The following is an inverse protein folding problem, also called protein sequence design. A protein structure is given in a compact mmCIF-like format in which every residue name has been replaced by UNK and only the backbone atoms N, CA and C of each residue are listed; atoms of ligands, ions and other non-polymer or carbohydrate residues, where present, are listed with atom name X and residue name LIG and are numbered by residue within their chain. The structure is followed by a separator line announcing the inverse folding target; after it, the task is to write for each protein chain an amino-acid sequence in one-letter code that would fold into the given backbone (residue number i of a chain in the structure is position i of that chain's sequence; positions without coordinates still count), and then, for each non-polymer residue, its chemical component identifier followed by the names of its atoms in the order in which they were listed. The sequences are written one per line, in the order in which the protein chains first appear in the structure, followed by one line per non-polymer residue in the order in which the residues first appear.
data_IF_088509973366
#
_entry.id   IF_088509973366
#
_cell.length_a   1.000
_cell.length_b   1.000
_cell.length_c   1.000
_cell.angle_alpha   90.00
_cell.angle_beta   90.00
_cell.angle_gamma   90.00
#
_symmetry.space_group_name_H-M   'P 1'
#
loop_
_entity.id
_entity.type
_entity.pdbx_description
1 polymer ?
#
# COMPACT_ATOMS: atom_id res chain seq x y z
N UNK A 1 14.11 15.31 -7.27
CA UNK A 1 13.61 14.56 -5.78
C UNK A 1 14.33 13.34 -6.13
N UNK A 2 14.61 12.43 -5.96
CA UNK A 2 14.55 10.63 -7.07
C UNK A 2 13.92 9.96 -5.81
N UNK A 3 13.22 9.23 -7.24
CA UNK A 3 11.99 8.14 -6.81
C UNK A 3 12.65 6.82 -6.78
N UNK A 4 12.97 6.17 -5.86
CA UNK A 4 13.78 4.86 -6.18
C UNK A 4 12.67 3.34 -5.74
N UNK A 5 11.45 3.28 -6.72
CA UNK A 5 11.02 2.75 -7.27
C UNK A 5 10.08 3.11 -8.65
N UNK A 6 9.96 2.93 -9.60
CA UNK A 6 8.79 3.33 -10.34
C UNK A 6 7.66 1.98 -10.35
N UNK A 7 6.33 3.36 -11.14
CA UNK A 7 5.12 2.53 -11.13
C UNK A 7 5.71 1.13 -12.55
N UNK A 8 4.67 0.39 -12.60
CA UNK A 8 4.79 -0.41 -13.25
C UNK A 8 4.79 -0.21 -15.16
N UNK A 9 5.66 0.24 -15.47
CA UNK A 9 5.81 0.70 -17.10
C UNK A 9 6.62 1.73 -17.30
N UNK A 10 7.07 2.55 -16.45
CA UNK A 10 7.77 3.67 -16.70
C UNK A 10 9.70 3.18 -16.60
N UNK A 11 10.12 3.17 -17.88
CA UNK A 11 11.73 2.82 -17.35
C UNK A 11 12.89 4.09 -16.89
N UNK A 12 13.06 2.68 -16.09
CA UNK A 12 13.98 3.47 -14.74
C UNK A 12 14.89 4.64 -15.01
N UNK A 13 15.53 4.44 -16.25
CA UNK A 13 16.73 5.77 -16.83
C UNK A 13 15.93 6.90 -17.30
N UNK A 14 14.43 7.63 -17.59
CA UNK A 14 13.99 8.46 -17.83
C UNK A 14 13.93 9.29 -16.44
N UNK A 15 13.08 8.63 -15.42
CA UNK A 15 13.24 9.79 -14.12
C UNK A 15 14.25 10.25 -13.48
N UNK A 16 15.48 9.45 -13.52
CA UNK A 16 16.69 9.43 -12.58
C UNK A 16 17.35 10.69 -13.39
N UNK A 17 17.02 10.73 -14.68
CA UNK A 17 17.67 12.15 -15.42
C UNK A 17 17.18 13.72 -15.72
N UNK A 18 15.90 13.47 -15.49
CA UNK A 18 14.85 14.54 -15.12
C UNK A 18 15.38 15.26 -14.24
N UNK A 19 15.25 14.57 -13.15
CA UNK A 19 15.67 15.11 -11.38
C UNK A 19 17.08 15.22 -11.21
N UNK A 20 17.66 14.74 -11.61
CA UNK A 20 19.48 14.92 -11.99
C UNK A 20 19.64 16.45 -12.42
N UNK A 21 18.83 16.66 -13.88
CA UNK A 21 19.14 17.79 -14.78
C UNK A 21 18.39 18.71 -14.04
N UNK A 22 17.00 18.80 -13.27
CA UNK A 22 16.60 19.83 -12.66
C UNK A 22 17.21 20.34 -11.53
N UNK A 23 17.70 19.30 -10.81
CA UNK A 23 18.86 19.88 -9.61
C UNK A 23 20.29 20.73 -10.01
N UNK A 24 20.88 20.16 -11.15
CA UNK A 24 21.84 20.69 -11.68
C UNK A 24 21.25 22.24 -12.10
N UNK A 25 20.24 22.59 -13.37
CA UNK A 25 19.95 23.51 -13.73
C UNK A 25 19.64 24.55 -13.11
N UNK A 26 18.51 24.19 -11.78
CA UNK A 26 18.56 25.19 -10.37
C UNK A 26 19.54 25.15 -9.34
N UNK A 27 20.71 24.60 -9.45
CA UNK A 27 21.99 24.33 -8.10
C UNK A 27 20.78 23.98 -6.87
N UNK A 28 20.01 23.37 -6.89
CA UNK A 28 19.06 22.74 -6.02
C UNK A 28 19.55 21.27 -5.49
N UNK A 29 19.66 21.03 -3.87
CA UNK A 29 20.02 19.94 -3.28
C UNK A 29 18.87 18.65 -4.22
N UNK A 30 19.53 17.62 -4.29
CA UNK A 30 18.99 16.36 -4.48
C UNK A 30 18.60 15.34 -3.21
N UNK A 31 17.26 14.79 -2.94
CA UNK A 31 17.08 13.69 -1.56
C UNK A 31 16.67 12.80 -2.54
N UNK A 32 17.11 11.64 -2.03
CA UNK A 32 16.38 10.32 -2.12
C UNK A 32 15.26 9.85 -1.21
N UNK A 33 13.98 9.40 -1.56
CA UNK A 33 12.73 9.17 -1.46
C UNK A 33 13.02 7.48 -1.55
N UNK A 34 12.31 7.04 -0.55
CA UNK A 34 11.58 5.62 -0.31
C UNK A 34 10.04 5.19 -1.01
N UNK A 35 9.92 5.21 -1.65
CA UNK A 35 8.15 5.47 -1.81
C UNK A 35 7.08 4.57 -0.95
N UNK A 36 7.49 3.56 0.47
CA UNK A 36 7.06 2.97 0.85
C UNK A 36 6.56 3.99 2.29
N UNK A 37 7.85 4.56 2.79
CA UNK A 37 8.05 5.69 3.18
C UNK A 37 7.23 6.98 2.86
N UNK A 38 7.48 7.05 1.90
CA UNK A 38 6.55 8.45 1.40
C UNK A 38 4.75 8.24 1.22
N UNK A 39 4.29 7.06 0.99
CA UNK A 39 2.98 6.62 1.18
C UNK A 39 2.88 6.65 2.59
N UNK A 40 3.38 6.45 3.55
CA UNK A 40 3.28 6.35 4.90
C UNK A 40 3.22 8.06 5.68
N UNK A 41 3.57 8.29 5.50
CA UNK A 41 4.23 9.70 6.22
C UNK A 41 3.22 10.62 5.17
N UNK A 42 2.54 10.71 3.75
CA UNK A 42 1.56 11.14 2.98
C UNK A 42 0.28 10.98 3.93
N UNK A 43 0.29 9.45 4.06
CA UNK A 43 -0.82 9.26 4.88
C UNK A 43 -1.34 10.12 6.28
N UNK A 44 -0.18 9.77 6.53
CA UNK A 44 -0.01 10.67 8.49
C UNK A 44 -0.40 12.08 8.07
N UNK A 45 -0.16 12.91 7.43
CA UNK A 45 0.18 14.47 7.00
C UNK A 45 -1.83 14.42 6.96
N UNK A 46 -1.98 13.93 6.00
CA UNK A 46 -3.53 14.09 5.50
C UNK A 46 -4.49 13.49 6.58
N UNK A 47 -4.29 12.17 6.88
CA UNK A 47 -4.99 11.85 8.20
C UNK A 47 -5.33 12.33 9.35
N UNK A 48 -4.04 12.74 9.56
CA UNK A 48 -3.35 13.10 11.61
C UNK A 48 -2.98 11.95 12.11
N UNK A 49 -2.87 10.67 11.52
CA UNK A 49 -2.34 9.49 12.62
C UNK A 49 -0.96 9.90 13.00
N UNK A 50 -0.94 9.98 14.05
CA UNK A 50 0.26 9.92 14.32
C UNK A 50 0.97 8.66 14.55
N UNK A 51 0.87 8.00 15.28
CA UNK A 51 1.96 6.48 15.16
C UNK A 51 1.02 5.08 15.08
N UNK A 52 0.24 5.22 13.80
CA UNK A 52 -0.35 3.77 12.91
C UNK A 52 0.32 2.70 13.15
N UNK A 53 -0.54 1.96 12.95
CA UNK A 53 -0.18 0.25 12.44
C UNK A 53 -0.25 0.47 10.93
N UNK A 54 0.59 0.80 9.40
CA UNK A 54 0.15 0.69 8.18
C UNK A 54 -0.30 -0.44 7.47
N UNK A 55 -0.78 -0.85 7.03
CA UNK A 55 -1.16 -1.77 5.70
C UNK A 55 -1.06 -0.91 4.71
N UNK A 56 0.27 -1.48 4.01
CA UNK A 56 0.27 -0.58 2.56
C UNK A 56 0.23 -1.76 1.43
N UNK A 57 -1.04 -1.76 0.71
CA UNK A 57 -1.57 -2.70 -0.19
C UNK A 57 -1.74 -2.03 -1.65
N UNK A 58 -0.64 -1.78 -2.55
CA UNK A 58 -0.78 -1.88 -3.72
C UNK A 58 -0.75 -2.55 -5.36
N UNK A 59 -0.35 -2.78 -6.01
CA UNK A 59 -0.81 -3.64 -7.17
C UNK A 59 0.80 -4.39 -6.92
N UNK A 60 1.42 -3.74 -6.71
CA UNK A 60 3.13 -3.86 -6.40
C UNK A 60 3.81 -4.10 -5.03
N UNK A 61 2.91 -3.94 -4.02
CA UNK A 61 3.01 -4.14 -2.67
C UNK A 61 2.15 -4.40 -1.92
N UNK A 62 2.11 -5.09 -0.71
CA UNK A 62 1.43 -5.62 0.45
C UNK A 62 2.15 -5.92 1.64
N UNK A 63 2.09 -5.01 2.98
CA UNK A 63 3.11 -5.25 3.72
C UNK A 63 2.07 -4.34 5.25
N UNK A 64 2.37 -5.30 6.59
CA UNK A 64 1.84 -4.54 7.25
C UNK A 64 3.11 -3.61 8.36
N UNK A 65 3.31 -2.63 8.51
CA UNK A 65 4.51 -1.78 8.50
C UNK A 65 4.07 -0.94 10.07
N UNK A 66 5.04 -1.09 10.94
CA UNK A 66 5.34 -0.15 12.05
C UNK A 66 6.11 0.59 12.50
N UNK A 67 6.51 1.99 12.76
CA UNK A 67 7.12 2.62 13.39
C UNK A 67 7.92 1.75 14.17
N UNK A 68 8.92 2.10 14.71
CA UNK A 68 9.86 1.63 15.93
C UNK A 68 11.39 1.65 15.63
N UNK A 69 12.17 2.66 16.87
CA UNK A 69 13.42 2.56 17.04
C UNK A 69 14.26 3.17 15.61
N UNK A 70 13.64 4.47 15.42
CA UNK A 70 13.91 5.71 14.51
C UNK A 70 13.38 5.10 12.90
N UNK A 71 12.93 3.20 12.72
CA UNK A 71 12.57 2.76 11.32
C UNK A 71 11.41 2.46 11.58
N UNK A 72 11.00 2.36 9.87
CA UNK A 72 9.87 1.53 9.65
C UNK A 72 9.96 0.27 9.26
N UNK A 73 9.33 -0.60 10.18
CA UNK A 73 9.70 -2.39 10.03
C UNK A 73 8.34 -2.52 9.69
N UNK A 74 8.72 -3.68 8.73
CA UNK A 74 7.96 -4.62 8.14
C UNK A 74 7.56 -5.93 9.23
N UNK A 75 6.33 -6.11 9.76
CA UNK A 75 5.44 -6.88 10.64
C UNK A 75 5.18 -8.32 9.51
N UNK A 76 4.80 -7.88 8.77
CA UNK A 76 3.85 -9.03 7.86
C UNK A 76 4.62 -8.43 6.38
N UNK A 77 4.52 -9.55 5.56
CA UNK A 77 4.76 -9.29 4.39
C UNK A 77 3.50 -10.21 3.14
N UNK A 78 3.33 -10.26 1.54
CA UNK A 78 3.30 -11.14 0.95
C UNK A 78 4.73 -12.26 0.50
N UNK A 79 4.17 -13.19 0.68
CA UNK A 79 5.50 -14.00 0.55
C UNK A 79 5.43 -14.54 -0.92
N UNK A 80 4.54 -13.52 -1.86
CA UNK A 80 4.20 -14.77 -3.05
C UNK A 80 4.43 -13.17 -4.11
N UNK A 81 2.80 -12.46 -4.38
CA UNK A 81 2.48 -11.44 -5.02
C UNK A 81 1.56 -10.67 -4.22
N UNK A 82 1.69 -9.10 -4.66
CA UNK A 82 0.62 -8.71 -4.10
C UNK A 82 -0.90 -8.61 -4.11
N UNK A 83 -1.69 -7.68 -3.30
CA UNK A 83 -3.09 -8.06 -3.36
C UNK A 83 -3.77 -7.39 -4.75
N UNK A 84 -2.78 -6.25 -4.90
CA UNK A 84 -3.61 -5.70 -5.87
C UNK A 84 -3.70 -6.06 -7.45
N UNK A 85 -2.35 -6.88 -7.81
CA UNK A 85 -2.25 -8.19 -8.73
C UNK A 85 -2.84 -9.42 -8.55
N UNK A 86 -2.81 -9.56 -7.90
CA UNK A 86 -4.34 -10.87 -7.37
C UNK A 86 -5.29 -10.15 -7.99
N UNK A 87 -6.38 -9.28 -7.63
CA UNK A 87 -7.35 -8.56 -8.12
C UNK A 87 -6.86 -8.44 -9.62
N UNK A 88 -6.06 -7.55 -10.41
CA UNK A 88 -5.70 -7.28 -11.47
C UNK A 88 -6.02 -8.05 -12.82
N UNK A 89 -5.19 -9.46 -12.35
CA UNK A 89 -5.19 -10.80 -12.61
C UNK A 89 -6.52 -11.45 -13.19
N UNK A 90 -7.17 -11.30 -11.82
CA UNK A 90 -8.49 -11.57 -11.48
C UNK A 90 -9.55 -11.13 -12.50
N UNK A 91 -9.70 -9.88 -12.32
CA UNK A 91 -10.18 -8.65 -13.51
C UNK A 91 -9.85 -9.50 -14.89
N UNK A 92 -8.86 -9.31 -15.51
CA UNK A 92 -8.90 -9.65 -17.02
C UNK A 92 -8.79 -11.40 -16.94
N UNK A 93 -9.43 -12.24 -15.97
CA UNK A 93 -9.92 -13.29 -16.39
C UNK A 93 -11.50 -13.55 -16.59
N UNK A 94 -11.90 -12.39 -15.55
CA UNK A 94 -13.22 -12.22 -16.14
C UNK A 94 -13.59 -11.11 -16.97
N UNK A 95 -12.66 -10.82 -18.19
CA UNK A 95 -12.68 -9.65 -18.95
C UNK A 95 -13.16 -8.41 -18.81
N UNK A 96 -12.82 -7.66 -17.63
CA UNK A 96 -13.52 -6.45 -16.73
C UNK A 96 -12.84 -5.35 -17.49
N UNK A 97 -13.13 -4.27 -17.65
CA UNK A 97 -12.40 -3.47 -18.21
C UNK A 97 -11.18 -2.60 -17.24
N UNK A 98 -10.06 -2.57 -18.21
CA UNK A 98 -9.00 -1.42 -17.00
C UNK A 98 -9.46 0.15 -16.65
N UNK A 99 -10.44 0.16 -17.00
CA UNK A 99 -10.93 1.37 -16.35
C UNK A 99 -12.13 2.08 -15.94
N UNK A 100 -12.02 2.24 -14.39
CA UNK A 100 -11.17 3.45 -13.95
C UNK A 100 -9.81 2.37 -13.06
N UNK A 101 -10.08 1.73 -12.94
CA UNK A 101 -9.09 0.50 -12.33
C UNK A 101 -9.49 -0.69 -12.04
N UNK A 102 -8.98 -2.09 -12.61
CA UNK A 102 -9.37 -3.13 -12.31
C UNK A 102 -9.66 -3.68 -11.13
N UNK A 103 -9.16 -2.94 -10.00
CA UNK A 103 -9.61 -3.60 -8.66
C UNK A 103 -11.00 -2.18 -8.34
N UNK A 104 -11.38 -1.29 -8.65
CA UNK A 104 -12.17 -0.65 -8.96
C UNK A 104 -13.51 -1.35 -9.67
N UNK A 105 -13.33 -2.17 -10.42
CA UNK A 105 -14.03 -2.69 -11.26
C UNK A 105 -14.69 -4.27 -10.89
N UNK A 106 -13.86 -4.39 -9.97
CA UNK A 106 -14.05 -6.02 -9.66
C UNK A 106 -15.14 -5.39 -7.74
N UNK A 107 -14.72 -4.41 -7.32
CA UNK A 107 -15.21 -4.12 -6.16
C UNK A 107 -16.97 -3.47 -6.89
N UNK A 108 -17.00 -2.97 -7.61
CA UNK A 108 -18.74 -2.63 -7.94
C UNK A 108 -19.25 -4.00 -8.33
N UNK A 109 -18.44 -4.87 -9.21
CA UNK A 109 -19.15 -6.20 -9.41
C UNK A 109 -19.22 -6.71 -7.76
N UNK A 110 -18.22 -7.09 -7.17
CA UNK A 110 -18.50 -7.37 -5.80
C UNK A 110 -20.12 -7.23 -5.18
N UNK A 111 -20.23 -6.24 -5.08
CA UNK A 111 -21.81 -5.22 -4.40
C UNK A 111 -22.74 -6.37 -5.33
N UNK A 112 -22.88 -6.77 -6.59
CA UNK A 112 -23.67 -7.73 -7.20
C UNK A 112 -24.02 -8.97 -6.80
N UNK A 113 -23.00 -9.76 -6.32
CA UNK A 113 -22.75 -10.72 -5.61
C UNK A 113 -23.40 -10.78 -4.55
N UNK A 114 -23.82 -12.18 -4.36
CA UNK A 114 -25.14 -12.99 -3.14
C UNK A 114 -24.76 -13.79 -2.90
N UNK A 115 -23.88 -15.14 -3.57
CA UNK A 115 -23.19 -16.01 -3.15
C UNK A 115 -22.39 -16.21 -2.10
N UNK A 116 -21.50 -16.66 -1.49
CA UNK A 116 -20.21 -16.99 -1.02
C UNK A 116 -19.67 -18.39 -1.48
N UNK A 117 -18.92 -18.29 -2.24
CA UNK A 117 -17.87 -19.42 -2.84
C UNK A 117 -16.86 -19.23 -1.98
N UNK A 118 -16.81 -20.65 -1.32
CA UNK A 118 -15.26 -20.99 -0.51
C UNK A 118 -13.89 -21.13 -1.23
N UNK A 119 -13.26 -20.20 -0.50
CA UNK A 119 -12.22 -19.92 -1.36
C UNK A 119 -10.53 -20.55 -0.23
N UNK A 120 -9.55 -20.59 -0.84
CA UNK A 120 -8.19 -21.17 0.22
C UNK A 120 -8.19 -20.22 1.07
N UNK A 121 -7.95 -20.05 2.06
CA UNK A 121 -7.37 -19.23 3.07
C UNK A 121 -6.18 -19.34 3.87
N UNK A 122 -4.97 -18.38 3.44
CA UNK A 122 -3.67 -19.01 3.24
C UNK A 122 -2.67 -17.50 3.99
N UNK A 123 -3.18 -17.63 5.64
CA UNK A 123 -2.25 -16.83 6.58
C UNK A 123 -1.09 -17.72 7.23
N UNK A 124 -0.18 -16.95 7.00
CA UNK A 124 1.37 -17.96 8.24
C UNK A 124 1.52 -16.88 8.74
N UNK A 125 1.29 -17.09 10.29
CA UNK A 125 1.83 -16.04 11.36
C UNK A 125 1.36 -14.35 10.75
N UNK A 126 2.54 -13.50 10.80
CA UNK A 126 1.54 -11.85 9.91
C UNK A 126 2.24 -11.62 8.21
N UNK A 127 2.48 -12.92 7.58
CA UNK A 127 2.47 -12.76 6.45
C UNK A 127 1.14 -13.96 5.66
N UNK A 128 1.07 -13.44 4.26
CA UNK A 128 0.21 -13.62 3.41
C UNK A 128 0.46 -14.57 2.13
N UNK A 129 -0.62 -15.10 1.46
CA UNK A 129 0.01 -15.71 -0.22
C UNK A 129 -1.28 -16.02 -1.02
N UNK A 130 -1.40 -15.18 -1.95
CA UNK A 130 -2.19 -15.16 -3.06
C UNK A 130 -2.31 -16.14 -4.05
N UNK A 131 -1.06 -15.95 -4.53
CA UNK A 131 -0.48 -17.02 -5.79
C UNK A 131 -1.51 -18.33 -5.72
N UNK A 132 -2.01 -18.91 -4.93
CA UNK A 132 -2.99 -20.29 -4.90
C UNK A 132 -4.13 -19.93 -4.96
N UNK A 133 -5.02 -18.79 -3.82
CA UNK A 133 -5.86 -17.99 -4.07
C UNK A 133 -6.11 -17.79 -5.37
N UNK A 134 -5.35 -17.34 -6.57
CA UNK A 134 -5.29 -16.76 -7.74
C UNK A 134 -5.75 -17.94 -8.56
N UNK A 135 -5.00 -19.21 -8.58
CA UNK A 135 -4.61 -20.00 -9.29
C UNK A 135 -5.89 -20.97 -8.83
N UNK A 136 -6.60 -21.07 -8.10
CA UNK A 136 -7.99 -21.59 -7.46
C UNK A 136 -9.25 -20.89 -8.10
N UNK A 137 -9.17 -19.63 -8.05
CA UNK A 137 -10.26 -18.94 -8.64
C UNK A 137 -10.22 -19.10 -9.97
N UNK A 138 -9.07 -18.72 -10.69
CA UNK A 138 -9.09 -18.56 -12.15
C UNK A 138 -9.33 -20.05 -12.43
N UNK A 139 -9.41 -21.25 -11.73
CA UNK A 139 -9.78 -22.72 -12.40
C UNK A 139 -11.17 -23.06 -11.62
N UNK A 140 -11.49 -22.34 -10.74
CA UNK A 140 -12.90 -22.76 -10.22
C UNK A 140 -13.76 -21.79 -11.37
N UNK A 141 -13.47 -19.84 -11.35
CA UNK A 141 -14.18 -19.26 -12.77
C UNK A 141 -15.00 -20.32 -13.09
N UNK A 142 -13.56 -20.58 -14.41
CA UNK A 142 -13.44 -21.60 -15.37
C UNK A 142 -14.68 -22.43 -15.58
N UNK A 143 -14.78 -23.31 -14.37
CA UNK A 143 -15.66 -24.19 -14.63
C UNK A 143 -16.75 -24.23 -13.74
N UNK A 144 -16.87 -23.23 -12.90
CA UNK A 144 -18.40 -22.62 -12.48
C UNK A 144 -19.23 -22.09 -13.19
N UNK A 145 -18.75 -20.93 -14.34
CA UNK A 145 -19.18 -20.11 -14.57
C UNK A 145 -20.22 -20.60 -16.34
N UNK A 146 -19.10 -21.98 -16.66
CA UNK A 146 -19.64 -22.79 -17.57
C UNK A 146 -20.83 -23.41 -17.11
N UNK A 147 -20.41 -24.07 -15.92
CA UNK A 147 -21.70 -24.67 -15.47
C UNK A 147 -23.52 -23.56 -14.91
N UNK A 148 -22.91 -23.12 -15.02
CA UNK A 148 -24.06 -21.55 -14.84
C UNK A 148 -24.49 -21.92 -13.20
N UNK A 149 -23.02 -22.13 -12.49
CA UNK A 149 -23.18 -22.09 -10.62
C UNK A 149 -23.12 -21.45 -9.79
N UNK A 150 -22.26 -20.15 -10.63
CA UNK A 150 -22.59 -18.85 -10.22
C UNK A 150 -22.10 -17.81 -10.78
N UNK A 151 -22.30 -16.48 -10.45
CA UNK A 151 -22.07 -15.56 -11.04
C UNK A 151 -20.21 -14.84 -11.43
N UNK A 152 -20.35 -13.97 -11.90
CA UNK A 152 -18.92 -13.20 -11.77
C UNK A 152 -18.97 -11.94 -10.77
N UNK A 153 -19.89 -11.72 -10.00
CA UNK A 153 -20.47 -11.39 -9.14
C UNK A 153 -19.92 -11.74 -7.60
N UNK A 154 -20.97 -12.76 -8.04
CA UNK A 154 -20.38 -14.01 -6.59
C UNK A 154 -19.17 -14.24 -6.39
N UNK A 155 -18.12 -14.28 -7.63
CA UNK A 155 -16.69 -14.76 -7.37
C UNK A 155 -15.59 -13.38 -7.09
N UNK A 156 -16.68 -12.14 -7.37
CA UNK A 156 -15.79 -11.10 -7.14
C UNK A 156 -15.91 -10.55 -5.55
N UNK A 157 -17.07 -11.21 -5.43
CA UNK A 157 -17.66 -10.87 -3.71
C UNK A 157 -16.84 -11.52 -2.97
N UNK A 158 -16.84 -12.83 -3.11
CA UNK A 158 -16.20 -14.10 -2.29
C UNK A 158 -14.57 -13.73 -2.32
N UNK A 159 -14.28 -13.43 -3.15
CA UNK A 159 -12.43 -13.05 -3.44
C UNK A 159 -12.13 -11.74 -2.75
N UNK A 160 -13.07 -11.03 -2.59
CA UNK A 160 -12.78 -9.82 -1.81
C UNK A 160 -12.88 -9.92 -0.50
N UNK A 161 -14.20 -10.71 0.13
CA UNK A 161 -14.38 -11.13 1.22
C UNK A 161 -13.04 -11.90 1.67
N UNK A 162 -12.39 -13.11 0.99
CA UNK A 162 -11.71 -13.64 1.70
C UNK A 162 -10.02 -12.97 1.16
N UNK A 163 -9.42 -12.27 0.97
CA UNK A 163 -8.75 -11.32 0.76
C UNK A 163 -8.69 -10.50 1.62
N UNK A 164 -9.73 -9.75 1.71
CA UNK A 164 -9.56 -8.80 2.85
C UNK A 164 -9.74 -9.02 4.52
N UNK A 165 -10.42 -9.94 4.19
CA UNK A 165 -10.23 -11.04 5.44
C UNK A 165 -8.83 -11.40 6.15
N UNK A 166 -7.85 -12.00 5.44
CA UNK A 166 -6.74 -12.08 5.78
C UNK A 166 -5.86 -10.52 5.56
N UNK A 167 -6.43 -9.31 5.21
CA UNK A 167 -5.30 -8.52 5.63
C UNK A 167 -5.46 -7.81 7.06
N UNK A 168 -6.88 -8.22 7.33
CA UNK A 168 -7.39 -7.79 8.50
C UNK A 168 -6.92 -8.35 9.61
N UNK A 169 -6.64 -9.93 9.46
CA UNK A 169 -6.06 -10.68 10.31
C UNK A 169 -4.77 -10.21 10.20
N UNK A 170 -4.12 -10.28 9.44
CA UNK A 170 -2.82 -10.04 9.46
C UNK A 170 -2.17 -8.29 10.34
N UNK A 171 -2.87 -7.59 10.01
CA UNK A 171 -2.54 -6.28 10.70
C UNK A 171 -2.94 -6.47 11.82
N UNK A 172 -4.61 -7.33 12.44
CA UNK A 172 -4.66 -7.11 13.67
C UNK A 172 -3.80 -7.85 14.34
N UNK A 173 -3.03 -8.78 13.92
CA UNK A 173 -1.95 -9.87 14.63
C UNK A 173 -0.57 -8.59 15.11
N UNK A 174 -0.19 -8.03 14.25
CA UNK A 174 0.81 -6.89 14.20
C UNK A 174 0.45 -5.66 15.11
N UNK A 175 -0.65 -5.37 15.02
CA UNK A 175 -1.57 -3.90 16.50
C UNK A 175 -1.11 -4.80 17.73
N UNK A 176 -1.64 -6.11 17.76
CA UNK A 176 -1.25 -6.93 19.27
C UNK A 176 0.33 -6.51 19.23
N UNK A 177 0.67 -7.07 18.69
CA UNK A 177 2.47 -6.97 18.36
C UNK A 177 3.20 -5.93 18.75
N UNK A 178 2.43 -4.77 18.40
CA UNK A 178 3.11 -3.46 18.48
C UNK A 178 2.36 -2.71 19.69
N UNK A 179 1.46 -3.03 20.20
CA UNK A 179 0.91 -2.48 21.34
C UNK A 179 0.24 -1.24 20.78
N UNK A 180 -0.19 -1.01 19.63
CA UNK A 180 -0.91 0.02 18.83
C UNK A 180 -2.75 -0.32 18.70
N UNK A 181 -3.20 1.01 18.43
CA UNK A 181 -4.83 1.05 18.25
C UNK A 181 -5.47 1.37 16.87
N UNK A 182 -4.73 2.39 16.28
CA UNK A 182 -5.06 3.39 15.04
C UNK A 182 -3.78 2.36 13.94
N UNK A 183 -5.13 2.38 13.11
CA UNK A 183 -4.40 1.68 11.59
C UNK A 183 -4.74 2.52 10.90
N UNK A 184 -3.53 2.68 10.15
CA UNK A 184 -3.75 3.47 8.73
C UNK A 184 -3.53 2.80 7.41
N UNK A 185 -4.61 2.80 6.37
CA UNK A 185 -4.29 2.24 5.17
C UNK A 185 -3.83 3.23 4.08
N UNK A 186 -2.75 2.72 3.54
CA UNK A 186 -2.40 3.60 2.38
C UNK A 186 -2.45 2.20 0.91
N UNK A 187 -1.70 3.05 -0.59
CA UNK A 187 -1.65 2.21 -1.85
C UNK A 187 -2.91 2.30 -2.50
N UNK A 188 -3.06 2.17 -3.61
CA UNK A 188 -4.10 1.98 -4.29
C UNK A 188 -5.17 1.21 -4.35
N UNK A 189 -5.07 -0.03 -3.56
CA UNK A 189 -6.12 -1.17 -3.33
C UNK A 189 -6.46 -0.37 -1.96
N UNK A 190 -5.82 0.38 -1.56
CA UNK A 190 -6.62 0.83 0.33
C UNK A 190 -7.50 1.83 -0.18
N UNK A 191 -8.31 2.20 -1.00
CA UNK A 191 -9.16 2.94 -1.44
C UNK A 191 -10.38 2.16 -1.56
N UNK A 192 -10.35 1.02 -1.57
CA UNK A 192 -11.43 -0.04 -1.68
C UNK A 192 -12.33 0.23 -0.14
N UNK A 193 -13.73 0.26 -0.67
CA UNK A 193 -14.46 1.10 0.04
C UNK A 193 -14.90 -0.36 1.22
N UNK A 194 -14.85 -1.45 1.12
CA UNK A 194 -15.11 -2.75 1.66
C UNK A 194 -13.92 -3.42 2.74
N UNK A 195 -12.65 -3.29 2.13
CA UNK A 195 -11.57 -3.05 3.10
C UNK A 195 -11.24 -2.19 3.97
N UNK A 196 -11.99 -0.99 3.77
CA UNK A 196 -12.14 -0.24 4.48
C UNK A 196 -12.99 -0.04 5.74
N UNK A 197 -14.51 -1.13 5.24
CA UNK A 197 -15.06 -1.23 6.42
C UNK A 197 -14.41 -2.22 7.22
N UNK A 198 -13.85 -3.06 6.70
CA UNK A 198 -14.14 -4.21 7.69
C UNK A 198 -12.59 -4.06 8.16
N UNK A 199 -12.03 -3.19 8.12
CA UNK A 199 -10.31 -2.75 8.73
C UNK A 199 -11.12 -1.68 10.18
N UNK A 200 -11.99 -1.03 9.92
CA UNK A 200 -13.05 0.15 10.69
C UNK A 200 -13.16 -0.89 11.80
N UNK A 201 -14.55 -1.65 11.30
CA UNK A 201 -14.87 -2.84 12.37
C UNK A 201 -14.18 -3.26 12.97
N UNK A 202 -12.91 -3.85 12.96
CA UNK A 202 -11.79 -4.60 13.48
C UNK A 202 -11.26 -2.89 14.45
N UNK A 203 -10.40 -2.11 13.41
CA UNK A 203 -10.20 -0.88 14.83
C UNK A 203 -10.80 -0.60 15.79
N UNK A 204 -12.50 -0.55 15.63
CA UNK A 204 -13.32 -0.02 16.42
C UNK A 204 -13.31 -1.09 17.87
N UNK A 205 -13.68 -2.25 17.70
CA UNK A 205 -13.56 -3.20 18.07
C UNK A 205 -12.35 -3.52 19.48
N UNK A 206 -11.52 -3.14 18.78
CA UNK A 206 -10.36 -2.72 19.63
C UNK A 206 -9.96 -0.81 20.64
N UNK A 207 -11.14 -0.69 20.25
CA UNK A 207 -10.82 0.59 21.05
C UNK A 207 -10.14 1.58 20.32
N UNK A 208 -9.70 1.52 18.73
CA UNK A 208 -8.55 2.56 18.04
C UNK A 208 -9.45 2.99 16.73
N UNK A 209 -8.66 3.56 15.77
CA UNK A 209 -9.19 4.77 14.54
C UNK A 209 -8.82 3.80 13.15
N UNK A 210 -9.84 3.63 12.48
CA UNK A 210 -8.92 3.56 11.27
C UNK A 210 -8.86 4.92 10.77
N UNK A 211 -7.63 5.42 10.02
CA UNK A 211 -6.83 6.65 9.12
C UNK A 211 -7.37 6.02 7.16
N UNK A 212 -7.68 6.70 7.05
CA UNK A 212 -7.80 5.84 5.30
C UNK A 212 -7.55 6.96 4.84
N UNK A 213 -7.06 7.07 2.95
CA UNK A 213 -6.57 8.24 2.72
C UNK A 213 -7.72 8.35 1.14
N UNK A 214 -8.51 9.19 1.02
CA UNK A 214 -9.15 8.87 -0.71
C UNK A 214 -7.89 8.94 -2.11
N UNK A 215 -8.39 8.27 -3.30
CA UNK A 215 -7.87 7.66 -4.07
C UNK A 215 -7.01 9.32 -4.30
N UNK A 216 -6.99 10.71 -3.99
CA UNK A 216 -6.16 11.64 -4.68
C UNK A 216 -4.16 11.44 -3.69
N UNK A 217 -4.60 11.19 -2.51
CA UNK A 217 -3.44 10.84 -1.92
C UNK A 217 -2.66 9.21 -1.83
N UNK A 218 -3.54 8.25 -1.68
CA UNK A 218 -3.41 7.34 -1.73
C UNK A 218 -2.45 6.17 -2.82
N UNK A 219 -3.18 6.96 -3.49
CA UNK A 219 -2.32 6.86 -5.07
C UNK A 219 -1.35 7.22 -5.12
N UNK A 220 -0.15 6.38 -6.04
CA UNK A 220 1.21 7.17 -6.38
C UNK A 220 0.87 8.39 -7.03
N UNK A 221 2.09 9.60 -6.50
CA UNK A 221 1.61 10.90 -6.49
C UNK A 221 2.99 11.50 -6.51
N UNK A 222 3.35 12.52 -7.08
CA UNK A 222 5.22 13.22 -6.83
C UNK A 222 4.81 14.37 -5.62
N UNK A 223 4.01 14.52 -4.78
CA UNK A 223 3.46 15.58 -3.25
C UNK A 223 3.82 14.03 -2.16
N UNK A 224 3.70 12.77 -2.56
CA UNK A 224 4.00 12.58 -1.24
C UNK A 224 5.59 12.26 -0.96
N UNK A 225 6.43 11.98 -2.52
CA UNK A 225 7.66 12.34 -2.62
C UNK A 225 8.01 13.46 -2.35
N UNK A 226 7.50 14.39 -2.71
CA UNK A 226 8.06 15.98 -2.40
C UNK A 226 7.73 16.17 -0.53
N UNK A 227 6.63 15.81 -0.06
CA UNK A 227 6.87 16.50 0.91
C UNK A 227 7.50 15.31 2.12
N UNK A 228 7.93 13.93 1.86
CA UNK A 228 9.07 13.09 2.67
C UNK A 228 10.19 13.72 2.07
N UNK A 229 10.56 14.28 0.63
CA UNK A 229 11.51 14.87 0.12
C UNK A 229 12.05 16.48 1.43
N UNK A 230 10.88 16.80 1.57
CA UNK A 230 11.29 18.29 2.33
C UNK A 230 11.49 17.90 3.59
N UNK A 231 10.75 16.77 4.07
CA UNK A 231 11.08 16.16 5.56
C UNK A 231 12.45 15.84 5.79
N UNK A 232 13.13 14.78 5.33
CA UNK A 232 14.10 14.16 4.88
C UNK A 232 15.29 15.79 4.95
N UNK A 233 14.90 16.56 3.78
CA UNK A 233 16.27 18.00 3.50
C UNK A 233 16.06 18.73 5.00
N UNK A 234 14.79 19.07 5.76
CA UNK A 234 14.57 20.13 6.65
C UNK A 234 15.30 19.05 7.83
N UNK A 235 16.14 17.39 8.03
CA UNK A 235 16.68 17.12 8.85
C UNK A 235 17.50 17.15 8.48
N UNK A 236 18.64 17.21 7.41
CA UNK A 236 19.57 17.81 6.68
C UNK A 236 20.47 16.63 6.07
N UNK A 237 19.21 15.33 5.29
CA UNK A 237 19.34 14.60 4.54
C UNK A 237 19.48 15.18 3.33
N UNK A 238 20.63 15.06 2.45
CA UNK A 238 20.89 15.17 0.66
C UNK A 238 22.05 14.18 0.37
N UNK A 239 21.97 14.03 -0.67
CA UNK A 239 22.84 12.82 -1.23
C UNK A 239 23.65 13.64 -2.34
N UNK A 240 24.90 13.21 -2.82
CA UNK A 240 25.73 13.30 -3.99
C UNK A 240 24.85 13.41 -5.09
N UNK A 241 25.24 14.32 -6.48
CA UNK A 241 24.59 14.10 -7.61
C UNK A 241 25.41 11.96 -8.59
N UNK A 242 26.36 12.01 -7.85
CA UNK A 242 26.80 11.14 -8.44
C UNK A 242 26.25 9.82 -7.68
N UNK A 243 26.02 9.65 -6.26
CA UNK A 243 24.84 8.77 -5.44
C UNK A 243 23.76 8.48 -5.65
N UNK A 244 23.42 9.50 -6.37
CA UNK A 244 21.76 9.63 -6.56
C UNK A 244 21.29 8.71 -7.79
N UNK A 245 22.04 7.57 -7.12
CA UNK A 245 21.64 5.77 -8.12
C UNK A 245 19.96 5.47 -7.86
N UNK A 246 19.49 4.52 -8.02
CA UNK A 246 17.99 4.12 -8.39
C UNK A 246 18.30 2.23 -7.56
N UNK A 247 17.44 2.10 -6.34
CA UNK A 247 17.00 0.68 -6.07
C UNK A 247 16.13 0.10 -6.12
N UNK A 248 15.64 -0.86 -7.29
CA UNK A 248 14.67 -1.67 -7.05
C UNK A 248 14.33 -2.28 -5.97
N UNK A 249 15.14 -2.91 -5.13
CA UNK A 249 14.63 -3.59 -3.75
C UNK A 249 15.00 -2.55 -2.76
N UNK A 250 14.74 -1.47 -2.54
CA UNK A 250 15.09 -0.60 -1.47
C UNK A 250 13.70 -0.75 -0.35
N UNK A 251 14.37 -1.47 0.84
CA UNK A 251 13.61 -1.67 2.23
C UNK A 251 12.89 -0.71 3.03
N UNK A 252 11.78 -1.08 3.30
CA UNK A 252 11.08 0.17 4.44
C UNK A 252 12.33 0.63 5.33
N UNK A 253 12.54 -0.83 6.31
CA UNK A 253 13.00 -0.60 7.52
C UNK A 253 14.83 -0.25 6.71
N UNK A 254 15.44 -0.12 6.07
CA UNK A 254 16.55 0.84 6.09
C UNK A 254 16.40 1.65 5.69
N UNK A 255 15.99 2.54 5.70
CA UNK A 255 15.16 3.99 5.94
C UNK A 255 15.28 4.42 7.38
N UNK A 256 16.17 5.49 8.01
CA UNK A 256 16.44 5.91 9.03
C UNK A 256 15.42 7.38 8.92
N UNK A 257 14.23 7.39 9.38
CA UNK A 257 12.74 8.31 9.67
C UNK A 257 13.87 9.38 10.75
N UNK A 258 14.21 10.12 10.88
CA UNK A 258 15.00 10.91 11.41
C UNK A 258 14.10 11.91 12.17
N UNK A 259 13.11 12.35 11.14
CA UNK A 259 12.18 13.39 11.13
C UNK A 259 10.80 12.81 12.38
N UNK A 260 10.73 11.61 12.77
CA UNK A 260 10.12 11.07 13.77
C UNK A 260 10.65 11.47 15.28
N UNK A 261 11.49 11.19 15.14
CA UNK A 261 12.48 10.60 16.52
C UNK A 261 12.90 12.53 17.57
N UNK A 262 12.19 13.32 17.14
CA UNK A 262 12.37 14.84 17.78
C UNK A 262 11.15 15.83 17.67
N UNK A 263 11.01 15.78 19.24
CA UNK A 263 10.07 17.32 19.43
C UNK A 263 10.30 18.32 18.94
N UNK A 264 10.96 18.88 17.96
CA UNK A 264 11.56 20.08 17.30
C UNK A 264 10.76 20.28 16.05
N UNK A 265 9.08 19.43 15.75
CA UNK A 265 8.73 19.91 14.26
C UNK A 265 7.57 20.95 15.32
N UNK A 266 7.12 21.25 16.39
CA UNK A 266 6.28 22.26 17.46
C UNK A 266 6.70 23.46 16.88
N UNK A 267 8.06 23.78 16.56
CA UNK A 267 8.67 25.47 16.15
C UNK A 267 8.77 26.02 14.86
N UNK A 268 9.27 24.91 14.21
CA UNK A 268 8.90 25.62 12.74
C UNK A 268 8.03 25.89 11.88
N UNK A 269 6.63 25.30 12.35
CA UNK A 269 5.62 25.66 11.28
C UNK A 269 4.77 27.18 12.36
N UNK A 270 5.74 27.54 12.58
CA UNK A 270 5.00 28.48 14.25
C UNK A 270 5.89 29.87 13.52
N UNK A 271 6.11 29.80 13.07
CA UNK A 271 7.20 31.19 12.50
C UNK A 271 7.31 31.31 11.03
#
# INVERSE_FOLDING_TARGET
MLHQRPWHGCTTSGLSCGERMLSQLWRKPIVAVNRCVAHIEMGRIVTGAEDPVVLYVSGGNTQVIAYSEGRYRIFGDTIDTAVGNCLDRFARVLTLSNDPSPGYNIEQLAKKGSQFIDLPYVVKRMDVSFSGILSYIEATAEEKLKANECTPADLCYSLQETLFAMLVEITERAMAHCDKKDVLIVGGVGCNERLQEMMRIMCSERGGALYATDDRYCIDNGAMIAYTGLLAHAYGMSILLEESTFTQRFRTDEVLAVWRGGNHLRQMVSQ
#
